data_IF_081135726815
#
_entry.id   IF_081135726815
#
_cell.length_a   1.000
_cell.length_b   1.000
_cell.length_c   1.000
_cell.angle_alpha   90.00
_cell.angle_beta   90.00
_cell.angle_gamma   90.00
#
_symmetry.space_group_name_H-M   'P 1'
#
loop_
_entity.id
_entity.type
_entity.pdbx_description
1 polymer ?
#
# COMPACT_ATOMS: atom_id res chain seq x y z
N UNK A 1 14.88 -17.77 1.39
CA UNK A 1 13.77 -17.17 0.54
C UNK A 1 14.43 -15.41 0.21
N UNK A 2 14.38 -15.20 -0.53
CA UNK A 2 14.18 -13.59 -0.74
C UNK A 2 12.71 -13.06 -0.66
N UNK A 3 12.81 -12.01 -0.20
CA UNK A 3 11.78 -10.86 -0.30
C UNK A 3 11.38 -10.21 -1.87
N UNK A 4 10.36 -9.80 -1.65
CA UNK A 4 9.73 -8.87 -2.73
C UNK A 4 9.83 -7.12 -2.05
N UNK A 5 10.51 -6.37 -2.74
CA UNK A 5 10.47 -4.89 -2.06
C UNK A 5 9.41 -4.20 -2.63
N UNK A 6 8.14 -3.90 -2.20
CA UNK A 6 7.23 -3.50 -3.60
C UNK A 6 7.40 -1.96 -3.10
N UNK A 7 7.15 -1.64 -4.54
CA UNK A 7 7.06 -0.05 -5.14
C UNK A 7 5.95 0.84 -4.34
N UNK A 8 6.19 2.09 -4.56
CA UNK A 8 5.27 3.03 -4.63
C UNK A 8 3.91 2.91 -5.25
N UNK A 9 4.23 3.10 -6.71
CA UNK A 9 3.36 2.26 -7.86
C UNK A 9 2.78 1.56 -7.42
N UNK A 10 3.05 0.00 -7.29
CA UNK A 10 2.24 -1.19 -6.80
C UNK A 10 1.58 -0.86 -5.31
N UNK A 11 2.11 -0.38 -4.28
CA UNK A 11 0.86 -0.40 -3.29
C UNK A 11 0.32 0.50 -3.66
N UNK A 12 -0.12 1.71 -4.04
CA UNK A 12 -1.24 2.28 -4.65
C UNK A 12 -2.24 1.84 -5.58
N UNK A 13 -1.43 0.95 -6.81
CA UNK A 13 -2.62 0.54 -7.48
C UNK A 13 -3.29 -0.72 -6.47
N UNK A 14 -2.59 -1.32 -5.96
CA UNK A 14 -3.12 -2.03 -4.52
C UNK A 14 -4.65 -1.63 -3.45
N UNK A 15 -4.10 -0.42 -3.41
CA UNK A 15 -4.88 -0.22 -2.34
C UNK A 15 -6.11 0.86 -3.66
N UNK A 16 -6.10 1.14 -4.12
CA UNK A 16 -6.74 2.14 -4.84
C UNK A 16 -7.79 1.03 -5.93
N UNK A 17 -8.97 0.65 -5.41
CA UNK A 17 -9.77 0.30 -6.30
C UNK A 17 -10.31 0.93 -7.77
N UNK A 18 -9.87 2.00 -8.13
CA UNK A 18 -10.27 2.75 -9.10
C UNK A 18 -8.86 3.50 -9.60
N UNK A 19 -7.84 2.65 -9.50
CA UNK A 19 -6.60 2.48 -10.08
C UNK A 19 -6.82 1.60 -11.19
N UNK A 20 -6.44 1.74 -12.20
CA UNK A 20 -6.59 1.30 -13.87
C UNK A 20 -5.73 -0.58 -13.23
N UNK A 21 -4.63 0.11 -12.71
CA UNK A 21 -3.75 -1.48 -12.83
C UNK A 21 -3.74 -2.45 -11.39
N UNK A 22 -5.38 -1.81 -10.90
CA UNK A 22 -5.91 -2.47 -9.23
C UNK A 22 -5.52 -4.02 -9.70
N UNK A 23 -6.67 -4.73 -10.53
CA UNK A 23 -6.81 -6.21 -11.09
C UNK A 23 -5.25 -6.77 -11.21
N UNK A 24 -4.19 -5.73 -11.49
CA UNK A 24 -2.97 -6.24 -11.92
C UNK A 24 -2.29 -6.73 -11.05
N UNK A 25 -2.28 -5.81 -9.78
CA UNK A 25 -1.22 -5.55 -9.22
C UNK A 25 -1.97 -6.23 -7.66
N UNK A 26 -3.30 -6.50 -7.83
CA UNK A 26 -3.46 -7.90 -6.81
C UNK A 26 -3.43 -9.17 -7.11
N UNK A 27 -3.59 -9.68 -8.25
CA UNK A 27 -3.15 -10.90 -8.92
C UNK A 27 -1.84 -11.24 -8.97
N UNK A 28 -0.56 -10.66 -8.89
CA UNK A 28 0.69 -9.74 -9.13
C UNK A 28 1.18 -10.55 -7.63
N UNK A 29 0.46 -10.03 -6.54
CA UNK A 29 0.57 -10.01 -5.18
C UNK A 29 0.48 -11.36 -4.68
N UNK A 30 -0.72 -11.99 -5.32
CA UNK A 30 -1.88 -13.32 -4.85
C UNK A 30 -1.13 -14.41 -5.26
N UNK A 31 -0.64 -14.09 -6.74
CA UNK A 31 0.48 -15.18 -7.21
C UNK A 31 1.44 -15.82 -7.09
N UNK A 32 2.09 -14.71 -6.21
CA UNK A 32 3.69 -14.69 -6.23
C UNK A 32 4.02 -15.80 -5.17
N UNK A 33 3.12 -15.90 -4.03
CA UNK A 33 3.72 -16.89 -2.64
C UNK A 33 4.87 -16.46 -1.84
N UNK A 34 5.04 -15.10 -2.25
CA UNK A 34 6.64 -14.42 -1.59
C UNK A 34 6.53 -13.83 -0.27
N UNK A 35 7.23 -13.32 0.29
CA UNK A 35 7.24 -12.42 1.30
C UNK A 35 7.69 -11.24 0.57
N UNK A 36 6.35 -10.28 1.24
CA UNK A 36 6.59 -8.89 0.74
C UNK A 36 7.02 -7.91 1.93
N UNK A 37 8.04 -7.28 1.34
CA UNK A 37 8.59 -5.74 2.37
C UNK A 37 7.87 -4.30 1.70
N UNK A 38 7.72 -3.34 2.85
CA UNK A 38 7.32 -2.12 2.31
C UNK A 38 8.87 -1.42 3.33
N UNK A 39 8.99 -0.03 2.08
CA UNK A 39 9.54 0.57 2.98
C UNK A 39 8.93 2.04 3.53
N UNK A 40 9.58 2.56 4.92
CA UNK A 40 8.83 3.27 5.08
C UNK A 40 9.07 4.52 4.59
N UNK A 41 9.60 4.82 3.56
CA UNK A 41 9.47 6.00 2.23
C UNK A 41 8.32 5.87 1.37
N UNK A 42 8.96 4.55 1.03
CA UNK A 42 7.08 3.89 0.10
C UNK A 42 6.11 4.03 0.58
N UNK A 43 6.16 3.89 1.82
CA UNK A 43 4.68 4.35 2.85
C UNK A 43 4.63 5.84 2.58
N UNK A 44 5.53 7.08 2.88
CA UNK A 44 5.29 8.16 3.06
C UNK A 44 5.09 8.85 2.09
N UNK A 45 5.61 8.26 0.45
CA UNK A 45 5.42 8.67 -0.98
C UNK A 45 3.41 8.54 -1.12
N UNK A 46 3.09 7.08 -0.86
CA UNK A 46 1.98 6.41 -0.56
C UNK A 46 0.76 7.79 -0.58
N UNK A 47 1.28 8.27 0.86
CA UNK A 47 0.27 9.31 1.68
C UNK A 47 0.43 10.49 1.25
N UNK A 48 1.44 10.68 0.86
CA UNK A 48 1.32 12.23 -0.04
C UNK A 48 0.78 11.89 -1.29
N UNK A 49 1.12 11.53 -2.32
CA UNK A 49 -0.16 10.82 -3.00
C UNK A 49 -1.96 11.28 -2.67
N UNK A 50 -2.16 10.18 -1.63
CA UNK A 50 -3.64 10.09 -1.33
C UNK A 50 -3.72 11.21 -0.83
N UNK A 51 -3.18 12.11 -0.09
CA UNK A 51 -3.56 13.40 0.51
C UNK A 51 -3.56 14.80 -0.63
N UNK A 52 -2.92 14.44 -1.82
CA UNK A 52 -3.33 15.19 -2.47
C UNK A 52 -4.28 15.05 -3.56
N UNK A 53 -5.34 13.89 -3.57
CA UNK A 53 -6.20 13.71 -4.21
C UNK A 53 -7.37 14.08 -3.34
N UNK A 54 -7.48 14.24 -1.92
CA UNK A 54 -8.64 13.92 -1.08
C UNK A 54 -8.51 13.32 0.22
N UNK A 55 -8.71 14.05 1.45
CA UNK A 55 -8.86 14.24 2.96
C UNK A 55 -9.41 12.64 3.08
N UNK A 56 -10.49 12.58 2.23
CA UNK A 56 -11.29 11.22 2.64
C UNK A 56 -10.19 9.98 2.13
N UNK A 57 -9.67 9.80 0.92
CA UNK A 57 -8.61 8.96 -0.09
C UNK A 57 -7.56 9.01 1.23
N UNK A 58 -6.96 9.70 2.02
CA UNK A 58 -6.24 9.93 2.39
C UNK A 58 -6.36 9.24 3.98
N UNK A 59 -7.82 9.34 4.50
CA UNK A 59 -8.55 8.46 5.76
C UNK A 59 -8.54 7.06 5.37
N UNK A 60 -9.19 6.56 4.03
CA UNK A 60 -9.32 5.07 3.47
C UNK A 60 -7.71 4.77 3.67
N UNK A 61 -7.12 5.34 2.95
CA UNK A 61 -5.56 4.23 2.74
C UNK A 61 -4.70 4.25 4.25
N UNK A 62 -4.39 5.49 5.41
CA UNK A 62 -4.58 5.13 6.57
C UNK A 62 -5.24 3.78 7.12
N UNK A 63 -6.66 3.87 7.03
CA UNK A 63 -6.92 2.29 7.51
C UNK A 63 -6.47 1.30 6.89
N UNK A 64 -6.59 1.26 5.39
CA UNK A 64 -6.12 0.22 5.02
C UNK A 64 -4.26 -0.48 5.39
N UNK A 65 -3.24 0.58 5.26
CA UNK A 65 -2.39 0.53 5.79
C UNK A 65 -2.01 0.14 7.27
N UNK A 66 -2.85 0.56 7.65
CA UNK A 66 -3.11 0.05 9.33
C UNK A 66 -3.19 -0.95 9.43
N UNK A 67 -4.45 -2.04 8.78
CA UNK A 67 -4.93 -3.37 8.49
C UNK A 67 -4.29 -4.08 7.90
N UNK A 68 -3.57 -3.78 7.14
CA UNK A 68 -1.97 -4.92 6.27
C UNK A 68 -1.00 -4.84 6.75
N UNK A 69 -0.36 -3.76 7.71
CA UNK A 69 0.67 -3.51 8.25
C UNK A 69 0.89 -2.95 9.62
N UNK A 70 -0.22 -3.41 10.56
CA UNK A 70 -0.23 -3.68 11.72
C UNK A 70 0.77 -3.07 12.87
N UNK A 71 1.49 -4.43 12.97
CA UNK A 71 2.92 -4.68 13.62
C UNK A 71 3.99 -3.66 12.98
N UNK A 72 3.90 -2.60 12.05
CA UNK A 72 4.97 -2.00 11.75
C UNK A 72 4.75 -0.58 11.77
N UNK A 73 3.31 -0.38 11.90
CA UNK A 73 2.87 1.41 12.09
C UNK A 73 1.97 1.62 13.67
N UNK A 74 2.75 1.78 14.67
CA UNK A 74 1.74 2.21 16.07
C UNK A 74 1.17 3.59 15.81
N UNK A 75 0.55 3.73 15.19
CA UNK A 75 -0.44 5.19 14.98
C UNK A 75 -1.27 4.90 16.16
N UNK A 76 -0.62 5.19 17.85
CA UNK A 76 -1.78 5.62 18.81
C UNK A 76 -2.51 6.63 17.80
N UNK A 77 -3.88 6.14 17.78
CA UNK A 77 -4.76 7.39 17.39
C UNK A 77 -5.41 7.68 18.68
#
# INVERSE_FOLDING_TARGET
MGAIILDSSVVIAFLNYSDKHHFAANSAIEASNSSFKISILTISEVLVKASGESEKRKSELLADLSKEFSPFFPFDL
#
